data_IF_083191514431
#
_entry.id   IF_083191514431
#
_cell.length_a   1.000
_cell.length_b   1.000
_cell.length_c   1.000
_cell.angle_alpha   90.00
_cell.angle_beta   90.00
_cell.angle_gamma   90.00
#
_symmetry.space_group_name_H-M   'P 1'
#
loop_
_entity.id
_entity.type
_entity.pdbx_description
1 polymer ?
#
# COMPACT_ATOMS: atom_id res chain seq x y z
N UNK A 1 9.75 -2.65 -5.01
CA UNK A 1 8.71 -1.46 -4.60
C UNK A 1 8.81 -0.02 -5.18
N UNK A 2 10.12 0.36 -5.52
CA UNK A 2 9.84 2.17 -5.79
C UNK A 2 9.46 2.28 -7.36
N UNK A 3 9.26 0.82 -8.31
CA UNK A 3 8.80 1.13 -9.53
C UNK A 3 6.89 0.77 -9.12
N UNK A 4 6.70 0.28 -8.37
CA UNK A 4 5.29 0.13 -7.89
C UNK A 4 4.73 1.24 -7.33
N UNK A 5 5.81 1.95 -6.22
CA UNK A 5 5.15 3.25 -5.46
C UNK A 5 5.21 4.34 -6.67
N UNK A 6 5.88 4.33 -7.51
CA UNK A 6 5.96 5.27 -8.74
C UNK A 6 4.65 4.81 -9.06
N UNK A 7 4.26 3.89 -10.35
CA UNK A 7 2.99 3.77 -10.95
C UNK A 7 1.72 3.81 -9.77
N UNK A 8 1.97 4.03 -8.88
CA UNK A 8 0.78 4.04 -8.06
C UNK A 8 0.43 5.18 -7.72
N UNK A 9 1.71 6.42 -7.35
CA UNK A 9 1.53 7.51 -7.35
C UNK A 9 0.92 8.68 -8.81
N UNK A 10 0.96 7.52 -9.58
CA UNK A 10 0.48 8.13 -10.78
C UNK A 10 -1.10 7.75 -11.56
N UNK A 11 -1.65 6.75 -10.68
CA UNK A 11 -2.97 6.45 -10.35
C UNK A 11 -3.96 6.88 -10.36
N UNK A 12 -4.82 7.19 -10.91
CA UNK A 12 -6.61 8.42 -10.58
C UNK A 12 -6.90 7.65 -9.42
N UNK A 13 -7.19 6.74 -9.03
CA UNK A 13 -8.08 5.93 -8.13
C UNK A 13 -6.94 5.67 -6.64
N UNK A 14 -5.95 6.56 -6.31
CA UNK A 14 -5.32 6.38 -5.52
C UNK A 14 -4.82 7.93 -5.02
N UNK A 15 -4.51 8.41 -4.02
CA UNK A 15 -4.96 9.82 -3.20
C UNK A 15 -3.93 10.07 -2.67
N UNK A 16 -3.20 8.91 -2.03
CA UNK A 16 -1.61 9.22 -1.42
C UNK A 16 -0.64 7.99 -1.59
N UNK A 17 0.28 7.75 -1.96
CA UNK A 17 1.17 6.85 -1.49
C UNK A 17 2.48 7.44 -0.52
N UNK A 18 2.59 5.98 0.48
CA UNK A 18 3.64 6.37 1.67
C UNK A 18 4.59 5.56 1.49
N UNK A 19 5.87 6.08 0.80
CA UNK A 19 7.18 4.60 0.45
C UNK A 19 7.97 5.91 0.49
N UNK A 20 9.07 5.55 1.50
CA UNK A 20 10.36 6.26 2.09
C UNK A 20 10.80 6.80 0.83
N UNK A 21 11.09 6.36 -0.28
CA UNK A 21 11.65 6.20 -2.15
C UNK A 21 10.79 7.59 -2.67
N UNK A 22 9.82 8.06 -2.35
CA UNK A 22 9.29 9.16 -3.18
C UNK A 22 8.57 10.32 -2.02
N UNK A 23 9.36 10.24 -0.50
CA UNK A 23 9.55 11.06 0.27
C UNK A 23 10.40 12.75 -0.55
N UNK A 24 9.67 14.03 0.00
CA UNK A 24 10.72 14.67 -0.40
C UNK A 24 11.23 15.47 1.07
N UNK A 25 11.70 17.03 0.79
CA UNK A 25 12.30 17.77 1.74
C UNK A 25 13.22 17.07 3.21
N UNK A 26 12.96 17.46 4.13
CA UNK A 26 13.73 16.31 5.44
C UNK A 26 13.38 15.03 5.19
N UNK A 27 12.48 14.62 5.25
CA UNK A 27 11.83 13.15 4.72
C UNK A 27 12.53 12.24 3.59
N UNK A 28 12.94 13.14 2.49
CA UNK A 28 13.71 12.48 1.88
C UNK A 28 15.17 12.51 1.89
N UNK A 29 15.22 13.55 2.37
CA UNK A 29 16.99 13.55 2.60
C UNK A 29 17.61 12.65 3.89
N UNK A 30 16.52 12.44 4.98
CA UNK A 30 16.81 11.33 5.95
C UNK A 30 16.86 10.02 5.39
N UNK A 31 15.81 9.57 4.45
CA UNK A 31 15.67 8.54 3.62
C UNK A 31 17.17 7.94 3.35
N UNK A 32 17.66 9.26 2.38
CA UNK A 32 18.63 9.22 1.53
C UNK A 32 19.98 9.05 2.63
N UNK A 33 20.27 9.70 3.72
CA UNK A 33 20.95 9.43 4.77
C UNK A 33 21.08 7.98 4.79
N UNK A 34 20.31 7.36 5.02
CA UNK A 34 20.31 6.36 6.05
C UNK A 34 20.02 5.15 5.86
N UNK A 35 18.96 4.96 4.06
CA UNK A 35 18.48 4.03 2.96
C UNK A 35 19.09 3.92 2.11
N UNK A 36 20.80 3.18 2.40
CA UNK A 36 21.36 2.57 1.45
C UNK A 36 21.02 1.74 0.41
N UNK A 37 21.28 1.60 -0.79
CA UNK A 37 20.97 0.53 -1.79
C UNK A 37 19.27 0.27 -2.04
N UNK A 38 18.59 1.22 -0.85
CA UNK A 38 16.97 1.21 -1.36
C UNK A 38 16.42 1.33 -0.35
N UNK A 39 14.89 1.74 -0.54
CA UNK A 39 14.26 2.47 -0.06
C UNK A 39 12.84 1.20 1.00
N UNK A 40 13.10 0.16 0.78
CA UNK A 40 12.46 -0.70 1.12
C UNK A 40 11.34 -1.62 0.55
N UNK A 41 10.64 -2.69 1.02
CA UNK A 41 9.48 -3.18 0.00
C UNK A 41 8.42 -2.97 0.78
N UNK A 42 8.07 -2.33 1.70
CA UNK A 42 6.73 -1.19 2.07
C UNK A 42 6.35 0.10 1.39
N UNK A 43 5.20 -0.44 1.31
CA UNK A 43 4.36 0.89 0.04
C UNK A 43 2.95 0.50 0.94
N UNK A 44 2.36 1.95 1.58
CA UNK A 44 1.38 2.10 1.87
C UNK A 44 0.28 3.08 0.94
N UNK A 45 -0.48 2.72 0.70
CA UNK A 45 -1.39 3.77 0.10
C UNK A 45 -3.06 3.77 0.49
N UNK A 46 -3.68 4.97 -0.16
CA UNK A 46 -4.64 5.62 0.28
C UNK A 46 -5.40 5.61 -1.34
N UNK A 47 -6.78 4.95 -0.71
CA UNK A 47 -8.25 4.78 -2.18
C UNK A 47 -8.94 5.94 -2.30
N UNK A 48 -9.34 6.53 -3.20
CA UNK A 48 -10.66 7.45 -3.14
C UNK A 48 -11.78 6.36 -2.81
N UNK A 49 -12.41 6.88 -2.80
CA UNK A 49 -13.87 6.22 -2.08
C UNK A 49 -13.63 5.47 -0.55
N UNK A 50 -12.98 5.82 -0.02
CA UNK A 50 -13.04 5.67 1.39
C UNK A 50 -12.78 3.86 1.64
N UNK A 51 -13.31 3.54 2.92
CA UNK A 51 -13.08 2.08 3.35
C UNK A 51 -13.94 0.93 2.46
N UNK A 52 -14.87 1.19 1.40
CA UNK A 52 -15.59 0.50 0.80
C UNK A 52 -14.29 -0.44 -0.75
N UNK A 53 -13.85 1.27 -0.85
CA UNK A 53 -12.62 0.88 -1.97
C UNK A 53 -11.23 0.58 -1.77
N UNK A 54 -11.28 0.42 -0.06
CA UNK A 54 -9.86 -0.64 0.00
C UNK A 54 -10.45 -2.15 0.27
N UNK A 55 -11.59 -2.16 0.53
CA UNK A 55 -11.99 -3.73 0.57
C UNK A 55 -12.55 -4.18 -0.62
N UNK A 56 -12.84 -3.21 -1.76
CA UNK A 56 -12.91 -3.83 -2.93
C UNK A 56 -11.41 -4.26 -3.19
N UNK A 57 -10.71 -3.18 -3.35
CA UNK A 57 -9.65 -3.43 -4.01
C UNK A 57 -8.58 -4.52 -3.30
N UNK A 58 -8.44 -4.80 -2.15
CA UNK A 58 -8.07 -6.21 -1.53
C UNK A 58 -8.59 -7.27 -1.84
N UNK A 59 -10.02 -7.70 -2.12
CA UNK A 59 -10.64 -8.60 -2.24
C UNK A 59 -10.26 -9.30 -4.01
N UNK A 60 -9.74 -8.05 -4.97
CA UNK A 60 -9.59 -8.28 -5.89
C UNK A 60 -7.49 -8.27 -6.68
N UNK A 61 -7.42 -8.17 -5.38
CA UNK A 61 -5.89 -8.92 -5.91
C UNK A 61 -5.63 -10.63 -5.96
N UNK A 62 -5.09 -10.92 -6.57
CA UNK A 62 -5.02 -12.31 -6.97
C UNK A 62 -3.99 -13.18 -6.94
N UNK A 63 -2.45 -11.97 -7.01
CA UNK A 63 -1.28 -12.59 -6.26
C UNK A 63 -0.71 -11.88 -5.64
N UNK A 64 -0.93 -11.55 -4.20
CA UNK A 64 -0.71 -11.00 -3.03
C UNK A 64 -1.28 -11.73 -2.46
N UNK A 65 -0.65 -12.13 -1.20
CA UNK A 65 -1.51 -12.87 -0.03
C UNK A 65 -1.90 -11.93 1.14
N UNK A 66 -3.28 -11.81 1.45
CA UNK A 66 -3.64 -11.15 2.38
C UNK A 66 -3.61 -11.41 3.50
N UNK A 67 -2.60 -10.97 4.36
CA UNK A 67 -2.01 -11.50 5.03
C UNK A 67 -0.77 -10.18 5.86
N UNK A 68 -1.39 -9.99 7.34
CA UNK A 68 -0.52 -8.80 8.41
C UNK A 68 0.76 -9.48 8.81
N UNK A 69 1.62 -9.58 7.54
CA UNK A 69 2.87 -10.06 7.79
C UNK A 69 3.89 -8.82 6.54
N UNK A 70 5.18 -9.12 6.94
CA UNK A 70 6.20 -8.32 6.28
C UNK A 70 7.57 -9.21 5.92
N UNK A 71 8.31 -9.22 5.11
CA UNK A 71 9.18 -9.26 4.25
C UNK A 71 9.33 -11.19 4.24
N UNK A 72 8.10 -10.93 3.55
CA UNK A 72 8.14 -12.64 2.83
C UNK A 72 8.82 -12.89 1.19
N UNK A 73 9.01 -13.68 0.68
CA UNK A 73 9.18 -13.43 -0.65
C UNK A 73 8.52 -13.33 -1.77
N UNK A 74 6.88 -13.83 -1.16
CA UNK A 74 5.84 -13.20 -2.01
C UNK A 74 5.14 -11.72 -1.08
N UNK A 75 4.82 -11.12 -2.47
CA UNK A 75 4.09 -9.97 -2.48
C UNK A 75 2.76 -10.56 -1.53
N UNK A 76 2.59 -9.21 0.15
CA UNK A 76 1.79 -9.35 0.72
C UNK A 76 1.10 -7.78 0.99
N UNK A 77 -0.94 -8.07 0.82
CA UNK A 77 -1.50 -6.77 1.23
C UNK A 77 -1.74 -6.88 2.68
N UNK A 78 -2.69 -5.98 3.03
CA UNK A 78 -3.19 -5.67 4.21
C UNK A 78 -4.26 -4.88 4.06
N UNK A 79 -5.54 -4.42 4.42
CA UNK A 79 -6.49 -3.51 4.78
C UNK A 79 -6.79 -3.76 5.96
N UNK A 80 -6.22 -2.90 6.71
CA UNK A 80 -6.43 -2.81 8.47
C UNK A 80 -8.05 -2.21 8.67
N UNK A 81 -8.39 -1.65 8.35
CA UNK A 81 -9.94 -1.59 8.78
C UNK A 81 -10.77 -2.20 8.84
N UNK A 82 -10.53 -3.23 7.84
CA UNK A 82 -11.47 -4.22 7.33
C UNK A 82 -10.77 -5.72 8.00
N UNK A 83 -10.01 -5.74 8.69
CA UNK A 83 -9.10 -6.75 9.18
C UNK A 83 -8.41 -6.31 10.96
N UNK A 84 -7.52 -5.94 10.68
CA UNK A 84 -6.58 -5.70 12.06
C UNK A 84 -6.90 -4.66 13.09
N UNK A 85 -7.67 -4.01 12.14
CA UNK A 85 -8.64 -2.63 13.09
C UNK A 85 -10.27 -2.70 13.07
N UNK A 86 -10.84 -3.95 12.33
CA UNK A 86 -12.43 -4.23 12.16
C UNK A 86 -13.43 -3.89 13.56
N UNK A 87 -12.26 -3.84 14.43
CA UNK A 87 -13.50 -3.39 15.51
C UNK A 87 -13.35 -1.77 16.09
N UNK A 88 -12.56 -1.19 15.69
CA UNK A 88 -12.73 0.25 15.76
C UNK A 88 -13.65 1.23 15.56
N UNK A 89 -13.79 2.10 15.55
CA UNK A 89 -14.68 3.11 15.04
C UNK A 89 -14.48 3.88 13.92
N UNK A 90 -15.29 4.75 13.15
CA UNK A 90 -14.10 5.65 12.49
C UNK A 90 -13.34 6.17 12.96
N UNK A 91 -14.10 7.17 13.71
CA UNK A 91 -13.65 7.98 14.58
C UNK A 91 -12.28 7.00 15.48
N UNK A 92 -12.32 6.25 16.06
CA UNK A 92 -11.43 5.36 16.62
C UNK A 92 -9.77 5.54 15.96
N UNK A 93 -10.40 5.22 14.51
CA UNK A 93 -9.44 5.06 13.18
C UNK A 93 -8.59 5.83 12.85
N UNK A 94 -9.73 7.03 12.71
CA UNK A 94 -8.81 8.73 12.38
C UNK A 94 -7.82 8.82 13.80
N UNK A 95 -8.49 8.84 15.00
CA UNK A 95 -7.75 9.18 16.22
C UNK A 95 -6.07 8.35 16.22
N UNK A 96 -6.35 7.02 15.66
CA UNK A 96 -4.65 6.17 15.71
C UNK A 96 -4.20 6.10 14.89
N UNK A 97 -4.89 7.23 13.42
CA UNK A 97 -3.90 7.65 12.34
C UNK A 97 -3.86 6.61 11.64
N UNK A 98 -5.23 5.73 11.39
CA UNK A 98 -5.50 4.82 10.40
C UNK A 98 -6.35 5.29 9.93
N UNK A 99 -6.13 5.47 8.12
CA UNK A 99 -7.37 6.09 7.41
C UNK A 99 -8.05 5.11 6.72
N UNK A 100 -9.66 5.00 6.68
CA UNK A 100 -10.56 3.64 6.24
C UNK A 100 -10.03 2.97 5.09
N UNK A 101 -9.52 4.04 4.18
CA UNK A 101 -8.96 3.73 2.59
C UNK A 101 -7.27 2.97 2.69
N UNK A 102 -6.68 3.37 3.58
CA UNK A 102 -5.38 2.65 3.67
C UNK A 102 -5.31 0.90 3.38
N UNK A 103 -4.47 0.75 2.34
CA UNK A 103 -3.58 -0.64 2.37
C UNK A 103 -2.54 -0.79 2.21
N UNK A 104 -1.79 -1.75 3.45
CA UNK A 104 -0.40 -1.90 3.33
C UNK A 104 -0.08 -2.32 2.35
N UNK A 105 1.08 -2.88 1.33
CA UNK A 105 1.65 -3.69 0.32
C UNK A 105 3.28 -4.07 1.01
N UNK A 106 3.42 -4.84 1.28
CA UNK A 106 4.71 -5.75 1.24
C UNK A 106 5.17 -6.38 -0.03
N UNK A 107 6.06 -5.56 -1.11
CA UNK A 107 6.08 -5.50 -2.51
C UNK A 107 7.46 -7.16 -2.30
N UNK A 108 7.36 -8.15 -2.56
CA UNK A 108 8.05 -9.52 -3.01
C UNK A 108 8.95 -9.50 -3.78
N UNK A 109 9.30 -10.40 -3.96
CA UNK A 109 10.17 -10.91 -5.67
C UNK A 109 9.90 -11.72 -6.87
N UNK A 110 8.60 -11.09 -7.21
CA UNK A 110 7.77 -11.80 -8.37
C UNK A 110 8.26 -11.00 -9.67
N UNK A 111 8.07 -11.10 -10.58
CA UNK A 111 8.34 -9.99 -11.88
C UNK A 111 6.88 -8.81 -11.65
N UNK A 112 8.15 -7.87 -11.73
CA UNK A 112 7.64 -6.54 -11.50
C UNK A 112 6.10 -6.10 -12.57
N UNK A 113 6.30 -6.68 -13.80
CA UNK A 113 5.10 -6.52 -14.80
C UNK A 113 3.74 -7.16 -14.54
N UNK A 114 3.87 -8.44 -13.46
CA UNK A 114 2.77 -9.30 -13.05
C UNK A 114 2.33 -8.63 -11.69
N UNK A 115 3.47 -8.15 -11.18
CA UNK A 115 2.71 -7.06 -9.69
C UNK A 115 1.75 -5.88 -10.44
N UNK A 116 2.22 -5.14 -11.30
CA UNK A 116 1.72 -4.44 -11.93
C UNK A 116 0.68 -4.78 -12.38
N UNK A 117 0.00 -5.46 -13.11
CA UNK A 117 -0.91 -6.15 -13.78
C UNK A 117 -1.75 -6.82 -12.52
N UNK A 118 -1.53 -6.83 -11.52
CA UNK A 118 -2.55 -7.68 -10.43
C UNK A 118 -2.80 -6.33 -9.73
N UNK A 119 -1.67 -4.90 -9.68
CA UNK A 119 -2.65 -3.92 -8.77
C UNK A 119 -3.35 -3.42 -9.58
N UNK A 120 -3.20 -3.13 -11.00
CA UNK A 120 -4.03 -2.46 -11.76
C UNK A 120 -5.43 -3.64 -12.13
N UNK A 121 -5.66 -4.60 -11.95
CA UNK A 121 -6.75 -5.48 -12.13
C UNK A 121 -7.57 -5.08 -10.70
N UNK A 122 -6.97 -5.10 -9.63
CA UNK A 122 -7.45 -4.78 -8.44
C UNK A 122 -7.91 -2.97 -8.74
N UNK A 123 -7.44 -2.50 -8.38
CA UNK A 123 -7.73 -1.04 -8.94
C UNK A 123 -9.02 -0.81 -9.91
N UNK A 124 -8.99 -1.46 -10.96
CA UNK A 124 -10.00 -1.09 -11.72
C UNK A 124 -11.21 -1.86 -11.38
N UNK A 125 -11.38 -2.29 -10.53
CA UNK A 125 -12.54 -2.99 -9.63
C UNK A 125 -12.68 -2.18 -8.17
N UNK A 126 -12.09 -1.20 -7.83
CA UNK A 126 -12.09 -0.67 -6.81
C UNK A 126 -13.48 0.59 -6.38
#
# INVERSE_FOLDING_TARGET
AAKVAEYLSKHNKVSLVIYAGLDEGEAGERANKYLKGGHGALCGIELKGGKASGEKFINNLNMFYHVANIGDARSLAIHPASTTHSQLSDDDMEAAGVNPSYVRLSIGIEHIDDIIEDLKNALDAA
#
